data_IF_991957628500
#
_entry.id   IF_991957628500
#
_cell.length_a   1.000
_cell.length_b   1.000
_cell.length_c   1.000
_cell.angle_alpha   90.00
_cell.angle_beta   90.00
_cell.angle_gamma   90.00
#
_symmetry.space_group_name_H-M   'P 1'
#
loop_
_entity.id
_entity.type
_entity.pdbx_description
1 polymer ?
#
# COMPACT_ATOMS: atom_id res chain seq x y z
N UNK A 1 -22.38 -22.91 29.13
CA UNK A 1 -21.45 -22.03 28.61
C UNK A 1 -19.66 -22.35 28.82
N UNK A 2 -19.37 -23.24 27.70
CA UNK A 2 -17.82 -22.97 27.75
C UNK A 2 -17.22 -22.05 28.21
N UNK A 3 -15.94 -22.05 29.44
CA UNK A 3 -15.27 -20.78 29.26
C UNK A 3 -14.08 -20.93 27.91
N UNK A 4 -13.99 -19.97 27.40
CA UNK A 4 -12.79 -19.97 25.85
C UNK A 4 -11.89 -19.49 26.57
N UNK A 5 -11.15 -19.88 26.68
CA UNK A 5 -9.75 -19.51 27.72
C UNK A 5 -9.11 -18.70 26.26
N UNK A 6 -8.20 -18.04 26.90
CA UNK A 6 -6.84 -16.85 25.74
C UNK A 6 -6.18 -17.94 25.17
N UNK A 7 -5.79 -19.04 26.31
CA UNK A 7 -4.79 -20.07 25.49
C UNK A 7 -5.85 -20.65 23.79
N UNK A 8 -7.21 -20.77 24.25
CA UNK A 8 -7.68 -21.63 23.12
C UNK A 8 -7.55 -20.44 21.90
N UNK A 9 -7.96 -19.62 22.40
CA UNK A 9 -7.72 -18.23 21.44
C UNK A 9 -6.69 -17.99 20.35
N UNK A 10 -5.51 -17.88 20.97
CA UNK A 10 -4.57 -18.48 20.57
C UNK A 10 -4.21 -19.39 19.72
N UNK A 11 -4.21 -21.00 19.88
CA UNK A 11 -4.40 -22.00 19.30
C UNK A 11 -5.51 -21.53 18.06
N UNK A 12 -6.96 -21.49 17.93
CA UNK A 12 -7.47 -20.91 16.70
C UNK A 12 -7.63 -19.92 15.58
N UNK A 13 -6.44 -19.09 16.33
CA UNK A 13 -5.54 -18.09 15.85
C UNK A 13 -4.29 -18.65 14.82
N UNK A 14 -4.04 -19.65 15.09
CA UNK A 14 -2.76 -20.51 14.54
C UNK A 14 -3.68 -21.70 13.74
N UNK A 15 -4.57 -22.33 13.96
CA UNK A 15 -5.21 -23.26 13.27
C UNK A 15 -5.85 -22.46 12.05
N UNK A 16 -6.19 -21.06 11.70
CA UNK A 16 -6.79 -20.12 11.24
C UNK A 16 -5.60 -19.71 9.98
N UNK A 17 -4.47 -19.33 10.79
CA UNK A 17 -3.23 -18.85 9.65
C UNK A 17 -2.73 -20.21 8.83
N UNK A 18 -2.82 -21.12 9.76
CA UNK A 18 -2.23 -22.67 8.73
C UNK A 18 -3.66 -23.25 7.50
N UNK A 19 -4.69 -22.38 7.82
CA UNK A 19 -6.19 -22.82 6.96
C UNK A 19 -6.54 -21.74 6.22
N UNK A 20 -5.45 -20.62 6.20
CA UNK A 20 -5.69 -19.89 4.79
C UNK A 20 -4.26 -20.38 3.76
N UNK A 21 -3.79 -20.41 4.01
CA UNK A 21 -2.18 -21.17 3.50
C UNK A 21 -2.74 -22.30 2.45
N UNK A 22 -2.98 -23.16 3.37
CA UNK A 22 -3.62 -24.62 2.78
C UNK A 22 -4.62 -24.51 1.76
N UNK A 23 -5.87 -23.39 2.17
CA UNK A 23 -6.87 -22.96 0.87
C UNK A 23 -6.15 -22.38 -0.11
N UNK A 24 -4.97 -21.51 0.13
CA UNK A 24 -4.30 -20.34 -1.04
C UNK A 24 -3.40 -21.41 -2.06
N UNK A 25 -3.02 -22.20 -1.07
CA UNK A 25 -2.10 -23.52 -2.06
C UNK A 25 -3.04 -24.60 -2.91
N UNK A 26 -4.15 -24.97 -2.66
CA UNK A 26 -5.26 -25.52 -3.48
C UNK A 26 -5.76 -24.43 -4.49
N UNK A 27 -5.90 -23.61 -3.91
CA UNK A 27 -6.29 -22.27 -4.72
C UNK A 27 -5.66 -22.28 -6.07
N UNK A 28 -4.21 -21.89 -5.88
CA UNK A 28 -2.93 -21.65 -6.93
C UNK A 28 -3.13 -22.85 -7.53
N UNK A 29 -3.27 -24.37 -7.17
CA UNK A 29 -3.46 -25.58 -8.30
C UNK A 29 -4.20 -25.62 -9.12
N UNK A 30 -5.88 -25.35 -8.72
CA UNK A 30 -6.56 -24.78 -9.38
C UNK A 30 -6.47 -23.82 -10.65
N UNK A 31 -6.03 -22.79 -10.09
CA UNK A 31 -5.77 -21.73 -10.82
C UNK A 31 -4.47 -21.82 -12.15
N UNK A 32 -3.63 -22.61 -11.82
CA UNK A 32 -2.59 -22.77 -12.42
C UNK A 32 -2.85 -24.29 -13.41
N UNK A 33 -3.39 -24.94 -12.88
CA UNK A 33 -3.73 -26.20 -14.03
C UNK A 33 -5.11 -25.81 -15.00
N UNK A 34 -5.96 -24.77 -14.28
CA UNK A 34 -7.19 -24.63 -15.14
C UNK A 34 -8.41 -25.50 -14.73
N UNK A 35 -8.31 -26.05 -14.00
CA UNK A 35 -9.22 -27.12 -13.89
C UNK A 35 -10.93 -26.47 -13.83
N UNK A 36 -10.89 -25.04 -13.78
CA UNK A 36 -12.06 -25.11 -13.36
C UNK A 36 -12.50 -24.47 -14.92
N UNK A 37 -11.56 -24.88 -15.58
CA UNK A 37 -12.87 -24.76 -17.16
C UNK A 37 -13.67 -26.42 -17.54
N UNK A 38 -12.86 -26.94 -17.01
CA UNK A 38 -13.08 -28.63 -17.07
C UNK A 38 -14.73 -28.50 -16.03
N UNK A 39 -15.26 -27.52 -14.74
CA UNK A 39 -16.08 -27.29 -14.55
C UNK A 39 -17.35 -26.54 -14.68
N UNK A 40 -16.65 -25.93 -16.15
CA UNK A 40 -17.61 -25.63 -16.88
C UNK A 40 -17.83 -23.72 -16.11
N UNK A 41 -16.33 -23.13 -15.37
CA UNK A 41 -16.17 -21.49 -15.32
C UNK A 41 -14.85 -21.06 -16.31
N UNK A 42 -15.61 -19.74 -16.29
CA UNK A 42 -14.56 -18.83 -17.42
C UNK A 42 -13.27 -18.59 -16.78
N UNK A 43 -13.23 -18.56 -15.43
CA UNK A 43 -11.61 -17.96 -14.81
C UNK A 43 -11.73 -19.01 -13.45
N UNK A 44 -10.99 -18.33 -12.57
CA UNK A 44 -11.07 -18.89 -11.13
C UNK A 44 -11.61 -18.02 -10.19
N UNK A 45 -11.73 -16.86 -10.31
CA UNK A 45 -12.70 -16.10 -9.22
C UNK A 45 -14.42 -16.24 -9.72
N UNK A 46 -14.49 -16.83 -11.13
CA UNK A 46 -16.07 -17.10 -11.16
C UNK A 46 -16.23 -18.88 -10.28
N UNK A 47 -15.30 -19.18 -10.66
CA UNK A 47 -15.56 -20.40 -10.17
C UNK A 47 -15.49 -20.23 -8.19
N UNK A 48 -15.08 -19.22 -7.36
CA UNK A 48 -14.80 -18.95 -6.26
C UNK A 48 -15.70 -18.03 -5.65
N UNK A 49 -16.26 -17.29 -6.75
CA UNK A 49 -17.47 -16.45 -6.47
C UNK A 49 -18.92 -17.34 -6.14
N UNK A 50 -18.93 -18.62 -7.42
CA UNK A 50 -20.53 -19.26 -7.22
C UNK A 50 -20.18 -20.28 -6.42
N UNK A 51 -18.89 -20.94 -5.99
CA UNK A 51 -19.27 -22.52 -6.02
C UNK A 51 -18.94 -22.50 -3.66
N UNK A 52 -17.71 -21.21 -3.81
CA UNK A 52 -17.16 -21.24 -2.55
C UNK A 52 -17.81 -20.27 -1.48
N UNK A 53 -18.59 -19.40 -2.41
CA UNK A 53 -18.92 -18.52 -1.93
C UNK A 53 -18.11 -17.56 -1.45
N UNK A 54 -16.75 -17.46 -2.03
CA UNK A 54 -15.33 -16.55 -1.69
C UNK A 54 -15.43 -15.47 -2.27
N UNK A 55 -15.43 -14.00 -1.90
CA UNK A 55 -15.58 -13.02 -2.84
C UNK A 55 -14.12 -13.08 -3.75
N UNK A 56 -14.37 -12.65 -5.02
CA UNK A 56 -13.08 -12.14 -5.74
C UNK A 56 -11.71 -11.23 -5.15
N UNK A 57 -12.05 -10.28 -4.38
CA UNK A 57 -11.18 -10.11 -3.34
C UNK A 57 -10.34 -10.90 -2.74
N UNK A 58 -11.20 -11.78 -2.04
CA UNK A 58 -10.27 -12.51 -1.02
C UNK A 58 -9.31 -13.38 -2.14
N UNK A 59 -9.98 -13.83 -2.85
CA UNK A 59 -9.30 -14.70 -4.10
C UNK A 59 -8.12 -14.51 -4.40
N UNK A 60 -8.03 -12.90 -4.54
CA UNK A 60 -6.76 -11.97 -5.10
C UNK A 60 -5.85 -12.69 -3.86
N UNK A 61 -6.20 -11.64 -2.87
CA UNK A 61 -5.24 -11.46 -1.88
C UNK A 61 -4.82 -13.31 -1.29
N UNK A 62 -5.54 -14.46 -1.17
CA UNK A 62 -4.66 -15.42 -1.17
C UNK A 62 -4.32 -15.54 -2.44
N UNK A 63 -4.15 -15.92 -3.13
CA UNK A 63 -3.31 -16.07 -4.63
C UNK A 63 -2.57 -15.48 -4.77
N UNK A 64 -2.12 -13.80 -4.21
CA UNK A 64 -1.23 -13.09 -4.53
C UNK A 64 -0.38 -13.31 -2.81
N UNK A 65 -0.97 -13.69 -1.80
CA UNK A 65 0.07 -13.60 -0.71
C UNK A 65 0.62 -15.08 -0.89
N UNK A 66 -0.03 -16.38 -1.16
CA UNK A 66 0.61 -17.39 -1.35
C UNK A 66 1.94 -17.76 -2.45
N UNK A 67 1.55 -16.93 -3.31
CA UNK A 67 2.60 -17.09 -4.50
C UNK A 67 3.85 -15.78 -3.73
N UNK A 68 3.88 -14.89 -2.99
CA UNK A 68 5.04 -14.16 -2.45
C UNK A 68 5.45 -15.28 -1.66
N UNK A 69 4.97 -15.82 -0.63
CA UNK A 69 5.86 -17.07 -0.54
C UNK A 69 6.57 -17.80 -0.95
N UNK A 70 6.01 -18.54 -2.24
CA UNK A 70 6.24 -19.28 -2.75
C UNK A 70 7.72 -18.71 -3.47
N UNK A 71 7.64 -17.57 -4.08
CA UNK A 71 8.83 -16.74 -5.16
C UNK A 71 10.19 -16.33 -4.22
N UNK A 72 9.85 -16.55 -2.73
CA UNK A 72 11.25 -16.53 -1.71
C UNK A 72 11.43 -17.53 -1.20
N UNK A 73 10.56 -18.66 -1.66
CA UNK A 73 11.69 -19.99 -1.25
C UNK A 73 11.51 -19.75 0.18
N UNK A 74 10.41 -19.75 0.71
CA UNK A 74 10.15 -19.81 2.26
C UNK A 74 9.31 -20.88 2.40
N UNK A 75 9.46 -22.03 2.01
CA UNK A 75 8.65 -22.65 2.99
C UNK A 75 8.30 -23.14 4.64
N UNK A 76 7.12 -22.45 4.84
CA UNK A 76 7.12 -22.17 6.34
C UNK A 76 7.42 -23.68 6.89
N UNK A 77 8.89 -23.67 7.57
CA UNK A 77 9.15 -24.84 8.54
C UNK A 77 7.68 -25.06 9.64
N UNK A 78 7.43 -24.33 10.13
CA UNK A 78 6.23 -24.13 10.72
C UNK A 78 5.48 -22.51 10.06
N UNK A 79 3.89 -22.74 9.97
CA UNK A 79 2.70 -21.69 9.64
C UNK A 79 2.77 -21.08 10.81
N UNK A 80 3.07 -20.89 12.22
CA UNK A 80 2.78 -19.81 13.12
C UNK A 80 3.90 -18.81 12.92
N UNK A 81 4.54 -19.35 12.33
CA UNK A 81 5.98 -18.13 11.98
C UNK A 81 5.60 -17.09 11.21
N UNK A 82 4.61 -17.18 10.76
CA UNK A 82 4.15 -16.31 8.83
C UNK A 82 3.33 -15.71 9.21
N UNK A 83 3.47 -14.14 8.88
CA UNK A 83 2.70 -13.33 8.97
C UNK A 83 1.05 -13.51 8.74
N UNK A 84 -0.09 -12.56 9.00
CA UNK A 84 -1.00 -12.74 8.49
C UNK A 84 -1.70 -12.45 7.21
N UNK A 85 -2.29 -12.81 6.84
CA UNK A 85 -3.01 -12.76 5.56
C UNK A 85 -2.68 -11.37 4.76
N UNK A 86 -3.65 -10.38 5.80
CA UNK A 86 -3.86 -8.86 5.61
C UNK A 86 -2.36 -8.20 6.08
N UNK A 87 -1.28 -8.45 6.41
CA UNK A 87 -0.36 -7.82 7.10
C UNK A 87 0.49 -8.65 5.39
N UNK A 88 1.12 -9.76 4.89
CA UNK A 88 1.36 -9.73 3.45
C UNK A 88 0.43 -9.09 2.29
N UNK A 89 -0.71 -8.86 2.44
CA UNK A 89 -1.25 -8.31 1.03
C UNK A 89 -0.81 -6.68 1.68
N UNK A 90 -0.80 -5.84 2.93
CA UNK A 90 -0.50 -4.82 3.15
C UNK A 90 1.13 -4.60 2.48
N UNK A 91 2.32 -5.59 2.99
CA UNK A 91 3.17 -5.59 2.09
C UNK A 91 3.24 -5.43 0.85
N UNK A 92 2.56 -6.34 0.46
CA UNK A 92 2.99 -6.56 -0.91
C UNK A 92 2.05 -5.21 -2.00
N UNK A 93 1.06 -4.54 -1.30
CA UNK A 93 0.90 -2.58 -2.00
C UNK A 93 1.72 -1.80 -1.34
N UNK A 94 2.53 -2.14 -0.53
CA UNK A 94 3.43 -1.26 0.07
C UNK A 94 4.59 -1.38 -1.47
N UNK A 95 4.80 -2.78 -2.02
CA UNK A 95 6.04 -2.92 -2.65
C UNK A 95 5.43 -2.46 -3.86
N UNK A 96 4.27 -2.04 -4.62
CA UNK A 96 3.43 -1.62 -5.91
C UNK A 96 4.03 -0.62 -5.87
N UNK A 97 3.90 0.51 -4.65
CA UNK A 97 3.78 1.72 -4.37
C UNK A 97 5.49 2.26 -4.23
N UNK A 98 5.79 1.20 -3.47
CA UNK A 98 7.31 1.91 -3.09
C UNK A 98 8.71 1.08 -4.27
N UNK A 99 8.12 0.83 -5.15
CA UNK A 99 9.19 -0.21 -5.57
C UNK A 99 10.46 0.10 -5.86
N UNK A 100 10.97 2.04 -5.73
CA UNK A 100 11.74 2.37 -6.00
C UNK A 100 12.81 2.66 -4.66
N UNK A 101 12.17 2.25 -3.48
CA UNK A 101 12.58 2.12 -2.37
C UNK A 101 13.41 0.93 -2.09
N UNK A 102 13.65 -0.17 -2.66
CA UNK A 102 14.50 -1.10 -2.44
C UNK A 102 14.25 -2.08 -1.06
N UNK A 103 15.92 -1.14 -0.40
CA UNK A 103 16.80 -1.27 0.40
C UNK A 103 15.54 -1.28 1.93
N UNK A 104 14.80 0.21 2.22
CA UNK A 104 13.93 0.34 2.98
C UNK A 104 13.14 -0.74 3.35
N UNK A 105 11.94 -1.13 1.90
CA UNK A 105 11.55 -2.17 1.87
C UNK A 105 11.84 -3.27 2.01
N UNK A 106 12.98 -4.13 2.09
CA UNK A 106 13.91 -5.41 2.59
C UNK A 106 13.92 -5.12 3.74
N UNK A 107 14.32 -4.07 4.70
CA UNK A 107 14.17 -4.43 5.85
C UNK A 107 12.77 -3.81 6.40
N UNK A 108 11.82 -3.42 6.13
CA UNK A 108 10.30 -3.74 6.82
C UNK A 108 9.88 -5.03 6.42
N UNK A 109 10.52 -5.78 5.40
CA UNK A 109 9.88 -6.98 5.33
C UNK A 109 10.46 -8.00 6.06
N UNK A 110 11.67 -7.83 6.36
CA UNK A 110 12.52 -8.67 7.26
C UNK A 110 11.92 -8.74 8.78
N UNK A 111 11.43 -7.36 9.02
CA UNK A 111 10.60 -6.85 10.25
C UNK A 111 9.12 -7.64 10.20
N UNK A 112 8.66 -7.50 9.20
CA UNK A 112 6.89 -8.30 9.30
C UNK A 112 7.11 -9.40 9.84
N UNK A 113 8.24 -10.55 9.31
CA UNK A 113 8.22 -12.15 8.90
C UNK A 113 8.79 -11.96 10.57
N UNK A 114 9.62 -11.30 11.08
CA UNK A 114 10.43 -11.74 12.14
C UNK A 114 9.40 -11.26 13.78
N UNK A 115 8.63 -10.17 13.42
CA UNK A 115 7.80 -9.21 14.62
C UNK A 115 6.40 -9.72 14.08
N UNK A 116 5.91 -10.42 13.14
CA UNK A 116 4.73 -10.16 12.51
C UNK A 116 3.91 -9.10 13.07
N UNK A 117 4.05 -8.31 12.32
CA UNK A 117 3.83 -7.08 12.17
C UNK A 117 2.00 -7.41 11.49
N UNK A 118 1.57 -6.23 12.56
CA UNK A 118 0.28 -5.74 11.98
C UNK A 118 0.07 -5.39 11.21
N UNK A 119 -1.02 -5.09 9.94
CA UNK A 119 -1.31 -3.97 8.82
C UNK A 119 -1.39 -2.54 9.04
N UNK A 120 -1.81 -2.55 10.59
CA UNK A 120 -1.54 -0.52 10.66
C UNK A 120 -0.47 -0.21 11.10
N UNK A 121 0.94 -1.15 11.57
CA UNK A 121 1.96 -0.94 12.07
C UNK A 121 2.76 -1.03 10.67
N UNK A 122 2.60 -1.45 9.94
CA UNK A 122 3.22 -1.64 8.45
C UNK A 122 2.75 -0.51 7.39
N UNK A 123 1.64 -0.50 7.40
CA UNK A 123 1.25 1.50 6.85
C UNK A 123 1.93 2.35 7.67
N UNK A 124 2.22 2.62 9.14
CA UNK A 124 2.51 3.45 9.65
C UNK A 124 3.80 3.36 9.83
N UNK A 125 4.62 2.74 9.46
CA UNK A 125 5.80 2.17 8.94
C UNK A 125 5.94 3.35 7.70
N UNK A 126 5.51 2.58 6.75
CA UNK A 126 5.58 3.01 5.31
C UNK A 126 5.09 4.89 5.12
N UNK A 127 4.53 5.21 6.13
CA UNK A 127 3.75 6.79 5.61
C UNK A 127 5.07 7.10 6.58
N UNK A 128 5.73 7.11 7.54
CA UNK A 128 6.92 7.45 8.29
C UNK A 128 8.21 7.37 7.68
N UNK A 129 8.18 6.10 7.02
CA UNK A 129 10.05 6.10 6.36
C UNK A 129 9.80 6.01 5.72
N UNK A 130 8.92 5.60 4.42
CA UNK A 130 8.92 5.46 3.31
C UNK A 130 8.33 6.49 2.05
N UNK A 131 7.62 7.44 2.55
CA UNK A 131 6.19 8.85 2.17
C UNK A 131 7.52 10.27 2.62
N UNK A 132 8.99 9.58 3.39
CA UNK A 132 10.15 10.90 3.46
C UNK A 132 10.17 12.30 2.11
N UNK A 133 10.26 11.22 0.68
CA UNK A 133 10.20 11.95 -0.34
C UNK A 133 8.88 13.00 -1.27
N UNK A 134 7.82 12.82 0.27
CA UNK A 134 6.32 13.91 0.06
C UNK A 134 6.52 14.89 1.16
N UNK A 135 7.02 14.63 2.18
CA UNK A 135 7.43 15.77 2.96
C UNK A 135 8.15 17.18 2.44
N UNK A 136 9.34 17.29 2.00
CA UNK A 136 9.86 17.95 1.48
C UNK A 136 9.17 18.57 -0.02
N UNK A 137 8.75 17.54 -0.96
CA UNK A 137 7.76 18.38 -2.18
C UNK A 137 6.85 18.75 -0.96
N UNK A 138 5.74 18.32 -0.24
CA UNK A 138 4.46 18.98 0.16
C UNK A 138 4.75 20.23 1.20
N UNK A 139 5.96 20.21 1.88
CA UNK A 139 6.61 21.74 2.52
C UNK A 139 6.87 22.62 1.41
N UNK A 140 7.36 22.25 0.09
CA UNK A 140 7.76 23.18 -0.90
C UNK A 140 6.90 23.80 -1.76
N UNK A 141 5.70 22.52 -2.12
CA UNK A 141 4.51 22.88 -2.83
C UNK A 141 3.40 24.17 -2.11
N UNK A 142 3.65 23.87 -0.82
CA UNK A 142 2.55 24.73 0.16
C UNK A 142 3.25 25.87 0.76
N UNK A 143 4.66 26.21 0.52
CA UNK A 143 5.19 27.81 0.48
C UNK A 143 5.01 28.04 -0.71
N UNK A 144 5.47 27.48 -2.19
CA UNK A 144 4.95 28.20 -3.58
C UNK A 144 3.67 28.38 -3.57
N UNK A 145 2.52 27.65 -3.17
CA UNK A 145 1.03 28.34 -3.12
C UNK A 145 0.75 29.22 -1.99
N UNK A 146 1.30 29.42 -0.92
CA UNK A 146 1.46 30.94 -0.07
C UNK A 146 2.01 32.04 -0.59
N UNK A 147 2.76 32.05 -1.47
CA UNK A 147 3.79 33.13 -2.14
C UNK A 147 2.86 33.46 -2.93
N UNK A 148 2.44 31.97 -4.13
CA UNK A 148 1.76 33.00 -5.33
C UNK A 148 0.14 33.52 -4.43
N UNK A 149 -0.55 32.99 -3.58
CA UNK A 149 -1.27 34.04 -2.84
C UNK A 149 -1.21 35.19 -2.62
N UNK A 150 0.14 35.15 -1.72
CA UNK A 150 0.47 36.64 -1.45
C UNK A 150 0.91 37.60 -2.69
N UNK A 151 1.35 36.82 -3.99
CA UNK A 151 1.77 37.89 -5.13
C UNK A 151 0.46 38.31 -5.82
N UNK A 152 -0.55 37.35 -5.46
CA UNK A 152 -2.04 38.09 -6.50
C UNK A 152 -2.19 39.08 -5.41
N UNK A 153 -2.60 38.94 -3.97
CA UNK A 153 -2.58 39.97 -3.25
C UNK A 153 -2.15 41.46 -3.75
N UNK A 154 -0.65 41.29 -3.64
CA UNK A 154 0.29 42.18 -4.19
C UNK A 154 -0.44 42.96 -5.30
N UNK A 155 -0.19 42.20 -6.24
CA UNK A 155 -0.72 42.57 -7.65
C UNK A 155 -2.28 43.27 -7.79
N UNK A 156 -3.07 42.70 -7.06
CA UNK A 156 -4.42 43.35 -6.60
C UNK A 156 -4.22 44.47 -6.26
N UNK A 157 -3.43 44.68 -5.39
CA UNK A 157 -3.54 46.21 -4.33
C UNK A 157 -2.77 46.99 -4.85
N UNK A 158 -1.86 47.06 -5.80
CA UNK A 158 -0.72 47.14 -6.56
C UNK A 158 -1.88 47.94 -7.94
N UNK A 159 -2.34 47.14 -9.27
CA UNK A 159 -2.97 47.53 -10.14
C UNK A 159 -4.02 48.68 -9.45
N UNK A 160 -4.48 48.97 -8.38
CA UNK A 160 -5.07 50.22 -8.24
C UNK A 160 -4.13 51.45 -8.39
N UNK A 161 -2.60 51.34 -8.34
CA UNK A 161 -2.29 52.75 -8.70
C UNK A 161 -1.52 52.36 -10.07
N UNK A 162 -2.54 53.68 -10.34
CA UNK A 162 -2.05 54.17 -11.67
C UNK A 162 -0.30 54.48 -12.34
N UNK A 163 0.33 54.92 -10.66
CA UNK A 163 1.52 55.81 -11.04
C UNK A 163 2.81 54.29 -10.89
N UNK A 164 2.53 53.28 -11.00
CA UNK A 164 3.61 52.05 -10.59
C UNK A 164 4.61 52.54 -11.62
N UNK A 165 5.64 52.39 -11.29
CA UNK A 165 7.22 51.97 -12.00
C UNK A 165 6.79 51.10 -12.72
N UNK A 166 7.23 50.91 -14.29
CA UNK A 166 7.53 49.79 -14.83
C UNK A 166 7.93 48.56 -14.70
N UNK A 167 9.68 49.24 -14.22
CA UNK A 167 10.21 48.32 -13.31
C UNK A 167 9.72 47.09 -12.01
N UNK A 168 8.88 48.01 -11.33
CA UNK A 168 7.66 46.86 -10.91
C UNK A 168 7.10 45.81 -10.62
N UNK A 169 6.54 46.31 -11.96
CA UNK A 169 5.54 45.75 -12.86
C UNK A 169 6.42 44.45 -13.28
N UNK A 170 7.14 44.65 -13.97
CA UNK A 170 8.47 43.32 -14.69
C UNK A 170 8.82 42.67 -13.52
N UNK A 171 9.40 43.23 -12.31
CA UNK A 171 9.36 42.14 -10.81
C UNK A 171 8.61 41.24 -10.56
N UNK A 172 6.95 41.79 -10.25
CA UNK A 172 5.88 40.79 -9.75
C UNK A 172 5.93 40.20 -11.30
N UNK A 173 5.94 39.99 -12.61
CA UNK A 173 5.89 39.60 -13.44
C UNK A 173 6.97 38.79 -13.73
N UNK A 174 8.26 38.27 -13.21
CA UNK A 174 9.17 37.96 -13.51
C UNK A 174 9.30 36.81 -12.37
N UNK A 175 8.76 37.31 -10.79
CA UNK A 175 8.76 36.52 -9.86
C UNK A 175 7.29 35.26 -9.74
N UNK A 176 6.36 35.75 -10.67
CA UNK A 176 4.97 34.85 -10.66
C UNK A 176 6.26 33.90 -11.81
N UNK A 177 6.61 34.36 -12.97
CA UNK A 177 7.35 32.96 -14.10
C UNK A 177 7.79 32.32 -13.40
N UNK A 178 8.68 32.79 -12.50
CA UNK A 178 9.40 32.07 -11.70
C UNK A 178 8.86 30.85 -10.48
N UNK A 179 8.04 30.87 -10.10
CA UNK A 179 7.27 30.70 -9.11
C UNK A 179 6.27 29.59 -10.17
N UNK A 180 6.00 29.78 -11.44
CA UNK A 180 4.99 29.04 -11.94
C UNK A 180 5.77 28.24 -12.35
N UNK A 181 7.13 28.18 -12.61
CA UNK A 181 8.00 27.08 -13.46
C UNK A 181 8.91 26.14 -12.74
N UNK A 182 8.50 26.19 -11.54
CA UNK A 182 8.56 25.11 -10.21
C UNK A 182 7.40 24.56 -9.68
#
# INVERSE_FOLDING_TARGET
>A
MEEISREQIKLQSAEFKKNWIEFAKVLSLISQSKIYESWGYQNIYQYATKELRVKKETVIKLLSSFQYIEDKNMPPQNYDDLPSLDSLAALQKLKEKYHNKKEQFENLEKEVFEKNLSPSTIYRYADEFLDDDDQDKTLTNQKIRVAKNLLDRLESLLLLDENLPEAIKQSIKDIRNYLTDL
#
